data_IF_722471673508
#
_entry.id   IF_722471673508
#
_cell.length_a   1.000
_cell.length_b   1.000
_cell.length_c   1.000
_cell.angle_alpha   90.00
_cell.angle_beta   90.00
_cell.angle_gamma   90.00
#
_symmetry.space_group_name_H-M   'P 1'
#
loop_
_entity.id
_entity.type
_entity.pdbx_description
1 polymer ?
#
# COMPACT_ATOMS: atom_id res chain seq x y z
N UNK A 1 -2.47 -36.03 2.13
CA UNK A 1 -3.47 -34.88 2.02
C UNK A 1 -3.36 -33.57 1.82
N UNK A 2 -2.21 -32.52 1.84
CA UNK A 2 -2.53 -31.14 2.38
C UNK A 2 -3.42 -30.31 2.10
N UNK A 3 -4.20 -30.42 3.06
CA UNK A 3 -5.20 -29.33 3.46
C UNK A 3 -5.07 -27.96 2.95
N UNK A 4 -5.21 -27.80 1.55
CA UNK A 4 -5.14 -26.24 1.05
C UNK A 4 -5.96 -25.62 1.86
N UNK A 5 -5.41 -24.96 2.79
CA UNK A 5 -6.17 -23.72 3.85
C UNK A 5 -6.55 -22.94 2.74
N UNK A 6 -7.86 -22.76 2.72
CA UNK A 6 -8.57 -21.24 1.70
C UNK A 6 -7.63 -19.90 2.29
N UNK A 7 -7.02 -19.73 0.88
CA UNK A 7 -6.39 -18.02 1.31
C UNK A 7 -6.97 -17.26 1.69
N UNK A 8 -6.99 -16.76 2.83
CA UNK A 8 -7.63 -16.04 3.89
C UNK A 8 -7.04 -14.81 3.86
N UNK A 9 -7.42 -13.67 2.46
CA UNK A 9 -7.28 -12.35 2.24
C UNK A 9 -8.24 -11.74 3.59
N UNK A 10 -8.73 -12.17 4.61
CA UNK A 10 -10.08 -12.21 5.02
C UNK A 10 -9.56 -11.64 6.74
N UNK A 11 -8.21 -11.76 7.09
CA UNK A 11 -7.80 -10.85 8.35
C UNK A 11 -7.44 -10.09 8.13
N UNK A 12 -8.23 -9.16 9.31
CA UNK A 12 -8.69 -7.95 9.76
C UNK A 12 -7.01 -7.47 10.05
N UNK A 13 -6.35 -8.26 10.75
CA UNK A 13 -4.93 -8.16 11.29
C UNK A 13 -3.60 -8.10 10.06
N UNK A 14 -3.93 -8.52 8.59
CA UNK A 14 -3.09 -8.51 7.38
C UNK A 14 -3.43 -7.55 6.63
N UNK A 15 -4.37 -6.11 7.42
CA UNK A 15 -5.05 -4.86 6.29
C UNK A 15 -3.55 -4.11 7.10
N UNK A 16 -3.53 -3.19 5.74
CA UNK A 16 -3.37 -2.22 5.18
C UNK A 16 -3.93 -1.08 4.97
N UNK A 17 -4.12 0.26 5.64
CA UNK A 17 -5.12 1.27 4.85
C UNK A 17 -4.99 1.71 3.28
N UNK A 18 -5.10 2.27 2.83
CA UNK A 18 -5.67 2.57 1.35
C UNK A 18 -4.32 3.75 1.31
N UNK A 19 -3.96 5.48 2.52
CA UNK A 19 -2.92 5.78 2.22
C UNK A 19 -1.86 5.45 2.64
N UNK A 20 -1.34 4.35 3.66
CA UNK A 20 -0.01 3.77 3.47
C UNK A 20 0.53 2.95 1.95
N UNK A 21 -0.88 2.61 1.21
CA UNK A 21 0.23 1.90 0.42
C UNK A 21 0.33 3.10 -0.35
N UNK A 22 -0.61 3.90 -0.89
CA UNK A 22 -0.65 5.25 -1.60
C UNK A 22 1.05 6.03 -1.48
N UNK A 23 1.31 6.15 0.16
CA UNK A 23 2.65 6.35 0.30
C UNK A 23 3.34 5.75 -0.34
N UNK A 24 3.96 4.50 0.11
CA UNK A 24 5.02 3.65 -0.45
C UNK A 24 5.00 3.41 -2.07
N UNK A 25 3.92 3.63 -2.82
CA UNK A 25 3.73 3.60 -4.30
C UNK A 25 4.43 4.99 -4.66
N UNK A 26 4.13 6.16 -4.06
CA UNK A 26 4.62 7.42 -4.26
C UNK A 26 6.12 7.48 -3.74
N UNK A 27 6.50 7.36 -2.91
CA UNK A 27 7.84 7.02 -2.43
C UNK A 27 8.81 5.91 -3.72
N UNK A 28 8.11 4.72 -3.85
CA UNK A 28 9.18 4.02 -4.77
C UNK A 28 8.94 4.67 -6.40
N UNK A 29 7.58 5.48 -6.59
CA UNK A 29 7.96 5.75 -8.08
C UNK A 29 8.59 7.51 -8.19
N UNK A 30 8.97 7.90 -6.72
CA UNK A 30 9.79 8.79 -6.51
C UNK A 30 11.09 8.60 -6.51
N UNK A 31 11.33 7.10 -6.35
CA UNK A 31 12.62 6.90 -6.18
C UNK A 31 13.74 6.38 -7.39
N UNK A 32 12.35 6.32 -8.41
CA UNK A 32 12.75 5.50 -9.70
C UNK A 32 13.78 6.45 -10.65
N UNK A 33 14.59 6.02 -11.47
CA UNK A 33 15.63 7.14 -12.16
C UNK A 33 14.75 7.65 -13.37
N UNK A 34 15.64 8.99 -13.84
CA UNK A 34 15.26 10.08 -14.94
C UNK A 34 14.36 8.91 -15.99
N UNK A 35 13.02 9.37 -16.59
CA UNK A 35 12.72 8.28 -17.46
C UNK A 35 12.24 6.74 -16.82
N UNK A 36 13.05 6.29 -16.07
CA UNK A 36 12.87 4.98 -15.25
C UNK A 36 10.83 5.12 -14.65
N UNK A 37 9.29 6.15 -14.50
CA UNK A 37 8.29 6.17 -14.59
C UNK A 37 7.79 5.78 -16.00
N UNK A 38 8.58 5.93 -17.47
CA UNK A 38 8.17 5.68 -18.66
C UNK A 38 8.44 4.13 -18.94
N UNK A 39 9.48 3.88 -18.45
CA UNK A 39 10.10 2.38 -18.86
C UNK A 39 8.89 1.70 -17.94
N UNK A 40 8.22 2.00 -16.44
CA UNK A 40 7.67 1.21 -15.55
C UNK A 40 6.38 0.75 -16.53
N UNK A 41 5.73 2.01 -17.17
CA UNK A 41 4.78 2.37 -17.67
C UNK A 41 4.44 1.09 -19.14
N UNK A 42 5.68 1.18 -19.75
CA UNK A 42 6.05 0.34 -20.71
C UNK A 42 6.05 -0.93 -20.55
N UNK A 43 6.60 -1.62 -19.94
CA UNK A 43 6.88 -2.66 -19.67
C UNK A 43 6.27 -3.09 -17.83
N UNK A 44 5.65 -2.55 -16.99
CA UNK A 44 4.73 -3.38 -15.90
C UNK A 44 3.58 -3.55 -16.57
N UNK A 45 2.51 -3.81 -15.00
CA UNK A 45 1.47 -4.84 -15.27
C UNK A 45 0.25 -3.93 -16.32
N UNK A 46 0.25 -4.96 -17.22
CA UNK A 46 -1.17 -4.31 -17.65
C UNK A 46 -2.35 -3.49 -17.42
N UNK A 47 -2.73 -2.04 -18.27
CA UNK A 47 -3.08 -1.17 -17.78
C UNK A 47 -3.02 0.10 -16.73
N UNK A 48 -1.74 -0.13 -16.09
CA UNK A 48 -1.18 1.01 -15.79
C UNK A 48 -0.63 2.26 -16.47
N UNK A 49 -1.44 2.80 -17.13
CA UNK A 49 -0.79 3.79 -17.89
C UNK A 49 -0.04 4.99 -17.69
N UNK A 50 1.29 5.48 -17.74
CA UNK A 50 2.17 6.31 -17.65
C UNK A 50 1.49 7.61 -16.45
N UNK A 51 -0.03 8.30 -17.21
CA UNK A 51 -0.89 9.39 -16.80
C UNK A 51 -1.09 9.11 -15.00
N UNK A 52 -1.85 7.76 -14.79
CA UNK A 52 -2.32 7.02 -13.89
C UNK A 52 -0.98 6.42 -12.57
N UNK A 53 0.17 6.60 -13.01
CA UNK A 53 1.51 6.35 -12.58
C UNK A 53 1.96 8.15 -11.98
N UNK A 54 1.93 8.87 -13.37
CA UNK A 54 2.19 10.61 -12.65
C UNK A 54 1.51 10.67 -11.58
N UNK A 55 0.06 10.33 -11.45
CA UNK A 55 -0.86 11.16 -10.86
C UNK A 55 -1.11 10.22 -9.13
N UNK A 56 -0.09 8.70 -9.27
CA UNK A 56 -0.06 8.14 -8.32
C UNK A 56 1.86 9.08 -7.43
N UNK A 57 2.32 9.11 -7.94
CA UNK A 57 3.48 9.92 -7.66
C UNK A 57 3.48 10.97 -6.76
N UNK A 58 2.61 11.95 -7.67
CA UNK A 58 2.38 12.98 -6.79
C UNK A 58 1.03 13.02 -5.78
N UNK A 59 0.63 12.17 -5.57
CA UNK A 59 -0.30 11.94 -4.33
C UNK A 59 -1.55 12.66 -4.79
N UNK A 60 -2.33 13.24 -5.84
CA UNK A 60 -2.81 13.95 -6.80
C UNK A 60 -3.79 13.26 -7.41
N UNK A 61 -4.30 12.50 -6.80
CA UNK A 61 -5.34 11.27 -7.52
C UNK A 61 -6.48 12.07 -6.20
N UNK A 62 -7.56 12.81 -7.61
CA UNK A 62 -8.92 12.99 -6.93
C UNK A 62 -10.01 11.83 -7.26
N UNK A 63 -9.67 10.80 -7.47
CA UNK A 63 -10.04 9.77 -7.19
C UNK A 63 -9.31 8.35 -7.11
N UNK A 64 -9.80 7.79 -5.45
CA UNK A 64 -8.91 6.88 -5.09
C UNK A 64 -9.21 5.47 -5.89
N UNK A 65 -7.45 5.05 -6.59
CA UNK A 65 -8.08 4.09 -7.64
C UNK A 65 -7.71 2.33 -6.97
N UNK A 66 -7.95 2.19 -6.01
CA UNK A 66 -7.04 0.83 -5.37
C UNK A 66 -6.80 -0.08 -5.85
N UNK A 67 -7.72 -0.30 -7.78
CA UNK A 67 -6.79 -1.39 -8.74
C UNK A 67 -5.32 -1.41 -8.88
N UNK A 68 -5.27 0.26 -9.43
CA UNK A 68 -4.17 0.32 -9.58
C UNK A 68 -2.69 0.51 -8.91
N UNK A 69 -3.04 0.87 -7.82
CA UNK A 69 -2.43 0.40 -6.52
C UNK A 69 -2.40 -0.58 -6.00
N UNK A 70 -3.51 -1.32 -6.21
CA UNK A 70 -3.07 -3.31 -6.22
C UNK A 70 -2.10 -3.49 -7.00
N UNK A 71 -2.19 -3.42 -8.18
CA UNK A 71 -1.19 -3.71 -9.49
C UNK A 71 0.08 -3.12 -9.01
N UNK A 72 0.36 -1.91 -8.85
CA UNK A 72 1.77 -1.88 -8.14
C UNK A 72 2.35 -2.68 -7.01
N UNK A 73 1.66 -3.03 -6.36
CA UNK A 73 2.03 -3.50 -4.83
C UNK A 73 2.36 -5.10 -5.51
N UNK A 74 1.24 -5.66 -6.14
CA UNK A 74 1.93 -6.61 -6.98
C UNK A 74 3.36 -6.84 -8.06
N UNK A 75 3.37 -5.62 -8.96
CA UNK A 75 4.84 -5.88 -9.06
C UNK A 75 6.06 -6.15 -8.02
N UNK A 76 5.70 -5.23 -7.23
CA UNK A 76 6.65 -4.84 -6.22
C UNK A 76 6.32 -6.36 -5.10
N UNK A 77 5.80 -7.35 -5.55
CA UNK A 77 6.11 -8.87 -4.73
C UNK A 77 5.14 -9.24 -3.81
N UNK A 78 4.07 -8.06 -3.59
CA UNK A 78 2.98 -8.05 -2.72
C UNK A 78 1.82 -8.31 -3.30
N UNK A 79 1.15 -9.76 -2.66
CA UNK A 79 0.11 -10.51 -3.19
C UNK A 79 -1.04 -9.91 -1.77
N UNK A 80 -1.48 -9.11 -2.36
CA UNK A 80 -2.97 -8.65 -1.68
C UNK A 80 -4.24 -8.22 -2.21
N UNK A 81 -5.55 -8.22 -1.58
CA UNK A 81 -6.91 -8.05 -2.13
C UNK A 81 -7.72 -6.61 -1.59
N UNK A 82 -8.22 -5.96 -2.49
CA UNK A 82 -8.78 -4.64 -1.85
C UNK A 82 -10.26 -4.84 -1.19
N UNK A 83 -9.80 -4.80 -0.37
CA UNK A 83 -11.37 -4.20 0.93
C UNK A 83 -11.63 -3.14 0.91
N UNK A 84 -13.27 -3.04 0.18
CA UNK A 84 -13.84 -1.79 0.89
C UNK A 84 -14.52 -1.81 2.46
N UNK A 85 -14.02 -1.10 2.84
CA UNK A 85 -14.94 -0.96 4.82
C UNK A 85 -15.04 1.05 4.17
N UNK A 86 -16.81 0.32 5.17
CA UNK A 86 -17.60 1.42 5.12
C UNK A 86 -17.67 1.53 6.73
N UNK A 87 -16.75 2.73 7.19
CA UNK A 87 -16.47 3.01 8.36
C UNK A 87 -17.32 4.22 8.93
N UNK A 88 -18.79 4.36 9.64
CA UNK A 88 -19.00 5.52 9.99
C UNK A 88 -18.17 6.29 10.99
N UNK A 89 -18.01 7.72 9.83
CA UNK A 89 -17.07 8.74 10.49
C UNK A 89 -18.35 9.54 11.42
N UNK A 90 -18.10 10.08 12.60
CA UNK A 90 -18.64 10.66 13.42
C UNK A 90 -17.97 12.20 13.20
N UNK A 91 -18.58 12.36 12.20
CA UNK A 91 -18.75 13.87 11.98
C UNK A 91 -18.70 14.76 13.57
N UNK A 92 -17.70 15.80 13.81
CA UNK A 92 -18.35 16.57 15.22
C UNK A 92 -18.88 17.67 14.82
N UNK A 93 -20.33 17.54 14.06
CA UNK A 93 -21.48 18.86 14.43
C UNK A 93 -22.74 17.58 13.88
N UNK A 94 -23.87 18.35 14.77
CA UNK A 94 -25.14 17.36 15.04
C UNK A 94 -25.68 16.50 13.88
N UNK A 95 -25.55 15.57 14.05
CA UNK A 95 -27.00 14.32 13.72
C UNK A 95 -26.71 13.92 12.43
N UNK A 96 -25.46 13.98 11.38
CA UNK A 96 -25.56 13.36 10.21
C UNK A 96 -24.35 12.47 10.16
N UNK A 97 -24.15 11.28 10.34
CA UNK A 97 -23.28 10.09 10.10
C UNK A 97 -23.43 9.95 8.33
N UNK A 98 -22.59 10.72 7.94
CA UNK A 98 -22.11 10.03 6.04
C UNK A 98 -21.33 9.07 5.86
N UNK A 99 -21.96 7.83 6.14
CA UNK A 99 -20.88 6.54 6.05
C UNK A 99 -19.64 6.82 4.74
N UNK A 100 -18.49 7.03 4.88
CA UNK A 100 -16.89 7.31 4.56
C UNK A 100 -16.85 5.72 3.84
N UNK A 101 -16.90 5.18 2.53
CA UNK A 101 -15.98 4.24 1.92
C UNK A 101 -14.37 4.50 2.04
N UNK A 102 -13.54 3.58 2.87
CA UNK A 102 -12.44 4.23 2.73
C UNK A 102 -12.41 2.51 2.25
N UNK A 103 -10.97 2.44 1.40
CA UNK A 103 -10.42 1.25 1.04
C UNK A 103 -9.34 0.80 2.10
N UNK A 104 -9.01 -0.43 1.53
CA UNK A 104 -7.47 -1.35 2.49
C UNK A 104 -7.26 -2.32 1.91
N UNK A 105 -6.02 -2.50 1.92
CA UNK A 105 -5.44 -4.33 1.27
C UNK A 105 -4.98 -4.79 2.44
N UNK A 106 -5.48 -6.42 1.86
CA UNK A 106 -5.29 -7.26 2.85
C UNK A 106 -3.99 -8.10 2.10
N UNK A 107 -3.00 -8.77 3.01
CA UNK A 107 -2.21 -9.63 2.78
C UNK A 107 -2.59 -11.12 2.62
N UNK A 108 -1.80 -12.30 2.45
CA UNK A 108 -2.20 -13.16 2.25
C UNK A 108 -1.61 -13.93 3.54
N UNK A 109 -0.47 -13.18 4.13
CA UNK A 109 0.18 -13.62 5.25
C UNK A 109 0.70 -12.65 5.51
N UNK A 110 1.20 -12.80 7.15
CA UNK A 110 2.07 -12.13 8.09
C UNK A 110 3.51 -11.72 7.40
N UNK A 111 4.24 -12.55 6.20
CA UNK A 111 5.23 -12.16 5.78
C UNK A 111 5.23 -10.91 4.53
N UNK A 112 4.70 -11.14 4.10
CA UNK A 112 3.47 -10.45 3.35
C UNK A 112 3.73 -8.66 3.59
N UNK A 113 2.67 -8.76 5.08
CA UNK A 113 2.85 -7.76 5.74
C UNK A 113 3.81 -7.17 6.64
N UNK A 114 4.84 -7.61 6.82
CA UNK A 114 5.98 -7.55 7.45
C UNK A 114 6.76 -7.25 6.47
N UNK A 115 7.19 -7.61 5.07
CA UNK A 115 8.12 -7.30 3.85
C UNK A 115 7.26 -6.08 3.79
N UNK A 116 5.69 -5.94 3.68
CA UNK A 116 6.11 -4.47 3.18
C UNK A 116 5.98 -2.93 4.28
N UNK A 117 5.27 -3.58 5.68
CA UNK A 117 6.04 -2.92 6.67
C UNK A 117 7.35 -2.05 6.85
N UNK A 118 8.49 -2.98 6.53
CA UNK A 118 9.79 -2.82 5.99
C UNK A 118 9.85 -1.93 4.61
N UNK A 119 9.33 -2.41 4.00
CA UNK A 119 9.64 -1.50 2.35
C UNK A 119 8.75 0.17 2.60
N UNK A 120 8.05 -0.30 3.67
CA UNK A 120 6.99 1.31 3.90
C UNK A 120 8.37 2.31 5.33
N UNK A 121 8.95 1.63 6.04
CA UNK A 121 9.78 2.32 6.93
C UNK A 121 10.63 2.83 5.98
N UNK A 122 11.28 1.82 5.38
CA UNK A 122 12.73 1.96 4.26
C UNK A 122 12.31 3.50 3.43
N UNK A 123 11.39 3.07 2.26
CA UNK A 123 10.84 4.05 1.96
C UNK A 123 10.31 5.62 1.81
N UNK A 124 9.33 5.39 2.93
CA UNK A 124 8.53 6.46 3.49
C UNK A 124 9.33 7.54 4.72
N UNK A 125 10.05 6.73 5.35
CA UNK A 125 10.66 7.03 6.56
C UNK A 125 12.17 6.60 6.84
N UNK A 126 13.09 6.71 5.95
CA UNK A 126 14.10 6.47 5.74
C UNK A 126 15.22 7.18 6.91
N UNK A 127 14.99 7.93 7.91
CA UNK A 127 15.48 8.33 9.37
C UNK A 127 14.88 8.30 10.13
N UNK A 128 13.20 7.35 9.99
CA UNK A 128 13.62 6.12 11.26
C UNK A 128 14.44 5.25 11.59
N UNK A 129 15.15 5.35 11.87
CA UNK A 129 16.99 4.26 12.30
C UNK A 129 16.00 3.35 13.31
N UNK A 130 15.82 1.78 12.70
CA UNK A 130 15.50 0.99 13.60
C UNK A 130 16.96 1.17 15.14
N UNK A 131 16.47 2.05 15.88
CA UNK A 131 17.68 2.21 17.38
C UNK A 131 18.36 0.89 17.65
N UNK A 132 19.46 1.21 16.72
CA UNK A 132 20.26 -0.41 16.97
C UNK A 132 20.53 -0.67 19.02
N UNK A 133 19.74 -2.22 18.80
CA UNK A 133 20.20 -2.30 20.25
C UNK A 133 21.90 -1.88 20.56
N UNK A 134 21.71 -0.81 21.56
CA UNK A 134 23.13 -0.61 22.34
C UNK A 134 23.99 -1.71 22.84
N UNK A 135 25.25 -1.91 21.93
CA UNK A 135 26.50 -2.45 22.66
C UNK A 135 26.25 -2.62 24.14
N UNK A 136 25.88 -3.97 24.57
CA UNK A 136 25.93 -4.38 26.10
C UNK A 136 27.49 -4.85 26.06
N UNK A 137 28.41 -3.67 25.90
CA UNK A 137 29.97 -3.92 26.14
C UNK A 137 29.85 -4.17 27.74
N UNK A 138 30.76 -5.12 28.36
CA UNK A 138 31.03 -5.73 29.49
C UNK A 138 31.52 -4.68 30.49
#
# INVERSE_FOLDING_TARGET
MSKLKPRAFKDPKLAVPYSEAEELISAYLNSLPHGGLKEYAETGEPGLSYTALVTLKNGKSQRPSPLAVQRILRTLGFETEVVKKKEPVKGAEAGATKPVTTHQFTFTDAKGLAAFKEAYQSHVHPDDEPASPAPTGK
#
